data_IF_264602835410
#
_entry.id   IF_264602835410
#
_cell.length_a   1.000
_cell.length_b   1.000
_cell.length_c   1.000
_cell.angle_alpha   90.00
_cell.angle_beta   90.00
_cell.angle_gamma   90.00
#
_symmetry.space_group_name_H-M   'P 1'
#
loop_
_entity.id
_entity.type
_entity.pdbx_description
1 polymer ?
#
# COMPACT_ATOMS: atom_id res chain seq x y z
N UNK A 1 12.55 1.86 -1.13
CA UNK A 1 12.41 0.75 -1.77
C UNK A 1 10.79 0.29 -1.14
N UNK A 2 10.04 0.06 -2.08
CA UNK A 2 8.25 0.15 -1.81
C UNK A 2 7.93 -0.96 -0.33
N UNK A 3 6.76 -1.03 -0.14
CA UNK A 3 6.66 -1.94 0.73
C UNK A 3 5.83 -3.20 -0.38
N UNK A 4 6.53 -4.24 0.15
CA UNK A 4 5.89 -5.50 -0.79
C UNK A 4 5.60 -6.62 -0.22
N UNK A 5 4.14 -7.09 -1.30
CA UNK A 5 3.81 -8.38 -0.64
C UNK A 5 4.36 -9.73 -0.37
N UNK A 6 4.48 -10.31 0.73
CA UNK A 6 5.15 -11.31 1.36
C UNK A 6 4.35 -12.68 1.31
N UNK A 7 3.33 -12.35 2.18
CA UNK A 7 2.32 -13.30 2.36
C UNK A 7 0.80 -13.20 3.13
N UNK A 8 0.28 -14.14 3.53
CA UNK A 8 -1.39 -14.16 4.31
C UNK A 8 -1.56 -14.75 5.45
N UNK A 9 -1.62 -14.40 6.36
CA UNK A 9 -1.95 -14.30 8.00
C UNK A 9 -3.40 -15.56 7.64
N UNK A 10 -4.22 -15.88 6.75
CA UNK A 10 -5.38 -16.65 6.52
C UNK A 10 -4.97 -18.12 5.76
N UNK A 11 -5.45 -18.85 5.80
CA UNK A 11 -4.92 -20.51 5.26
C UNK A 11 -5.81 -20.21 4.07
N UNK A 12 -7.07 -19.61 3.72
CA UNK A 12 -7.86 -19.44 3.36
C UNK A 12 -7.63 -17.91 2.26
N UNK A 13 -6.60 -17.26 2.33
CA UNK A 13 -6.87 -16.03 2.20
C UNK A 13 -5.92 -15.85 0.20
N UNK A 14 -6.95 -15.85 0.15
CA UNK A 14 -6.97 -14.94 -1.62
C UNK A 14 -7.45 -13.64 -0.85
N UNK A 15 -6.32 -12.61 -1.48
CA UNK A 15 -6.25 -10.74 -1.41
C UNK A 15 -7.68 -10.58 -1.61
N UNK A 16 -8.46 -9.62 -0.99
CA UNK A 16 -9.92 -9.29 -1.18
C UNK A 16 -9.52 -7.91 -2.12
N UNK A 17 -9.92 -7.66 -3.30
CA UNK A 17 -9.09 -6.66 -4.77
C UNK A 17 -10.66 -5.95 -4.59
N UNK A 18 -10.30 -4.87 -4.83
CA UNK A 18 -11.47 -3.60 -5.28
C UNK A 18 -10.64 -2.58 -5.99
N UNK A 19 -11.14 -2.35 -6.99
CA UNK A 19 -10.36 -1.38 -7.96
C UNK A 19 -11.50 -0.25 -8.01
N UNK A 20 -10.39 1.42 -7.98
CA UNK A 20 -10.93 2.68 -7.80
C UNK A 20 -10.14 3.21 -8.49
N UNK A 21 -11.11 4.36 -8.72
CA UNK A 21 -10.21 5.90 -9.64
C UNK A 21 -9.48 6.54 -8.60
N UNK A 22 -7.98 6.90 -9.23
CA UNK A 22 -7.01 7.58 -8.47
C UNK A 22 -7.19 8.88 -9.16
N UNK A 23 -6.56 9.77 -7.37
CA UNK A 23 -6.95 11.17 -7.64
C UNK A 23 -6.09 12.06 -8.72
N UNK A 24 -5.93 12.83 -9.66
CA UNK A 24 -5.45 13.58 -10.49
C UNK A 24 -4.11 14.15 -10.07
N UNK A 25 -3.19 14.37 -10.81
CA UNK A 25 -1.84 14.93 -10.29
C UNK A 25 -1.67 13.71 -9.35
N UNK A 26 -1.32 12.99 -9.14
CA UNK A 26 -0.43 11.99 -7.79
C UNK A 26 1.04 11.23 -9.32
N UNK A 27 1.73 10.70 -8.64
CA UNK A 27 2.43 9.61 -8.87
C UNK A 27 2.03 8.35 -7.91
N UNK A 28 2.03 7.13 -8.30
CA UNK A 28 1.33 6.09 -7.90
C UNK A 28 2.22 5.24 -8.12
N UNK A 29 2.96 4.20 -7.24
CA UNK A 29 3.51 2.76 -7.62
C UNK A 29 2.84 1.61 -7.24
N UNK A 30 3.00 0.26 -7.79
CA UNK A 30 2.37 -0.96 -7.01
C UNK A 30 3.25 -1.03 -6.28
N UNK A 31 2.27 -1.18 -5.31
CA UNK A 31 2.74 -1.74 -3.60
C UNK A 31 2.51 -0.67 -2.45
N UNK A 32 2.35 0.63 -3.48
CA UNK A 32 2.03 2.09 -2.27
C UNK A 32 1.02 1.90 -1.87
N UNK A 33 0.79 2.11 -0.56
CA UNK A 33 -0.43 2.56 0.35
C UNK A 33 -1.44 3.15 0.36
N UNK A 34 -2.37 3.28 0.31
CA UNK A 34 -3.38 4.25 -0.79
C UNK A 34 -4.43 4.32 0.34
N UNK A 35 -5.39 5.60 0.31
CA UNK A 35 -6.73 5.88 1.09
C UNK A 35 -7.47 6.88 0.56
N UNK A 36 -8.53 6.98 0.79
CA UNK A 36 -10.08 7.31 0.29
C UNK A 36 -9.94 8.62 0.58
N UNK A 37 -10.46 9.17 -0.21
CA UNK A 37 -10.32 10.82 -0.21
C UNK A 37 -11.80 10.99 -1.32
N UNK A 38 -12.65 11.54 -1.09
CA UNK A 38 -13.98 12.07 -1.73
C UNK A 38 -14.57 11.32 -2.70
N UNK A 39 -13.94 9.56 -2.50
CA UNK A 39 -14.30 8.97 -3.20
C UNK A 39 -12.69 7.92 -4.26
N UNK A 40 -12.34 8.69 -4.24
CA UNK A 40 -11.03 8.80 -4.84
C UNK A 40 -9.61 8.16 -4.06
N UNK A 41 -8.57 7.32 -4.77
CA UNK A 41 -7.68 6.40 -4.16
C UNK A 41 -6.98 8.33 -4.54
N UNK A 42 -6.20 8.62 -3.06
CA UNK A 42 -5.08 8.80 -2.89
C UNK A 42 -3.86 8.25 -2.47
N UNK A 43 -2.49 8.58 -1.78
CA UNK A 43 -1.76 7.90 -1.50
C UNK A 43 -1.98 8.14 0.18
N UNK A 44 -1.14 7.21 0.66
CA UNK A 44 -1.21 6.78 2.05
C UNK A 44 -0.02 7.78 2.94
N UNK A 45 -0.77 8.55 3.92
CA UNK A 45 0.08 9.71 4.71
C UNK A 45 -0.08 9.09 6.27
N UNK A 46 0.69 9.92 6.82
CA UNK A 46 0.94 9.49 8.14
C UNK A 46 -0.54 9.54 8.92
N UNK A 47 -1.12 8.90 10.39
CA UNK A 47 -2.03 8.92 10.72
C UNK A 47 -3.34 8.88 9.93
N UNK A 48 -3.66 8.49 9.04
CA UNK A 48 -4.62 8.46 8.26
C UNK A 48 -5.21 6.71 8.03
N UNK A 49 -6.12 6.40 7.85
CA UNK A 49 -6.87 5.13 7.72
C UNK A 49 -6.09 4.63 6.27
N UNK A 50 -5.48 3.58 6.57
CA UNK A 50 -5.43 3.20 5.41
C UNK A 50 -6.55 2.07 4.35
N UNK A 51 -7.05 2.70 3.11
CA UNK A 51 -8.14 1.23 2.28
C UNK A 51 -6.93 -0.03 1.59
N UNK A 52 -5.57 0.13 1.35
CA UNK A 52 -4.97 -0.76 0.85
C UNK A 52 -3.85 -0.44 0.02
N UNK A 53 -3.19 -1.73 -0.21
CA UNK A 53 -1.71 -1.52 -1.13
C UNK A 53 -2.48 -1.80 -2.98
N UNK A 54 -1.69 -1.02 -3.63
CA UNK A 54 -1.90 -1.22 -4.70
C UNK A 54 -1.26 -2.27 -5.64
N UNK A 55 -2.13 -3.17 -6.41
CA UNK A 55 -1.64 -4.56 -7.11
C UNK A 55 -1.51 -4.33 -8.58
N UNK A 56 -2.11 -2.83 -8.94
CA UNK A 56 -1.75 -2.73 -10.48
C UNK A 56 -2.92 -1.90 -10.80
N UNK A 57 -2.29 -1.18 -11.89
CA UNK A 57 -2.95 0.06 -12.33
C UNK A 57 -3.59 -0.74 -13.66
N UNK A 58 -4.55 0.21 -14.26
CA UNK A 58 -5.57 -0.01 -15.60
C UNK A 58 -6.50 1.02 -15.47
N UNK A 59 -7.78 1.43 -16.57
CA UNK A 59 -8.75 1.73 -16.81
C UNK A 59 -9.59 1.06 -16.66
N UNK A 60 -11.20 2.14 -17.03
CA UNK A 60 -12.44 1.00 -17.46
C UNK A 60 -12.46 -0.35 -18.52
N UNK A 61 -11.47 -0.18 -19.01
CA UNK A 61 -10.88 -0.98 -20.55
C UNK A 61 -10.50 -2.40 -19.60
N UNK A 62 -9.64 -2.13 -18.55
CA UNK A 62 -9.08 -3.64 -18.01
C UNK A 62 -7.29 -3.06 -17.12
N UNK A 63 -6.87 -3.58 -16.91
CA UNK A 63 -5.86 -3.61 -16.26
C UNK A 63 -4.36 -3.66 -17.28
N UNK A 64 -3.12 -3.61 -16.57
CA UNK A 64 -2.38 -3.30 -17.34
C UNK A 64 -1.74 -1.85 -18.21
N UNK A 65 -1.32 -0.69 -17.39
CA UNK A 65 -1.52 0.08 -18.31
C UNK A 65 0.13 0.27 -18.92
N UNK A 66 0.51 0.65 -20.18
CA UNK A 66 2.00 1.11 -20.27
C UNK A 66 2.55 2.53 -20.38
N UNK A 67 3.27 3.20 -20.60
CA UNK A 67 3.93 4.04 -20.19
C UNK A 67 3.12 5.71 -20.95
N UNK A 68 2.20 5.54 -21.93
CA UNK A 68 1.29 6.32 -22.44
C UNK A 68 0.01 6.75 -22.02
N UNK A 69 -0.43 5.31 -20.68
CA UNK A 69 -1.86 5.28 -19.96
C UNK A 69 -2.47 4.42 -20.64
N UNK A 70 -2.17 3.60 -21.82
CA UNK A 70 -3.17 2.87 -22.41
C UNK A 70 -2.84 1.33 -22.10
N UNK A 71 -4.13 0.75 -22.13
CA UNK A 71 -4.28 -0.64 -21.24
C UNK A 71 -4.25 -1.41 -22.70
N UNK A 72 -3.77 -3.10 -22.18
CA UNK A 72 -4.28 -4.24 -23.01
C UNK A 72 -2.21 -4.07 -24.12
N UNK A 73 -1.64 -3.23 -23.56
CA UNK A 73 -0.28 -3.22 -23.99
C UNK A 73 0.30 -4.57 -24.17
N UNK A 74 1.41 -4.69 -24.83
CA UNK A 74 2.21 -6.24 -25.10
C UNK A 74 3.09 -6.80 -23.62
N UNK A 75 2.84 -7.91 -23.66
CA UNK A 75 3.38 -7.99 -22.08
C UNK A 75 5.01 -8.04 -22.08
N UNK A 76 5.29 -7.21 -20.99
CA UNK A 76 6.47 -6.37 -20.73
C UNK A 76 6.95 -4.93 -20.29
N UNK A 77 5.13 -4.14 -21.31
CA UNK A 77 5.49 -3.08 -21.57
C UNK A 77 4.55 -2.21 -20.13
N UNK A 78 4.28 -3.33 -19.44
CA UNK A 78 3.14 -2.86 -18.13
C UNK A 78 3.82 -1.31 -17.25
N UNK A 79 3.56 -0.99 -16.85
CA UNK A 79 4.72 -0.16 -15.83
C UNK A 79 3.70 -0.13 -14.33
N UNK A 80 4.68 -0.72 -13.40
CA UNK A 80 4.45 -0.39 -11.70
C UNK A 80 4.53 0.87 -11.41
N UNK A 81 4.97 2.21 -12.02
CA UNK A 81 4.40 3.52 -11.45
C UNK A 81 3.84 4.30 -12.55
N UNK A 82 3.15 4.96 -12.42
CA UNK A 82 2.27 6.00 -13.57
C UNK A 82 1.99 7.59 -12.66
N UNK A 83 2.42 8.10 -13.47
CA UNK A 83 1.75 9.80 -12.98
C UNK A 83 0.29 10.03 -13.21
N UNK A 84 -0.49 10.11 -13.04
CA UNK A 84 -2.04 10.49 -13.03
C UNK A 84 -2.39 11.74 -13.62
N UNK A 85 -2.55 11.68 -14.67
CA UNK A 85 -3.28 13.31 -15.81
C UNK A 85 -4.04 14.19 -14.13
N UNK A 86 -4.27 15.30 -14.60
CA UNK A 86 -4.87 16.79 -13.99
C UNK A 86 -6.62 16.21 -14.04
N UNK A 87 -6.95 15.58 -15.23
CA UNK A 87 -8.28 15.56 -15.49
C UNK A 87 -8.23 14.27 -14.96
N UNK A 88 -7.90 13.13 -13.83
CA UNK A 88 -8.12 11.87 -14.40
C UNK A 88 -9.47 11.72 -13.26
N UNK A 89 -9.73 12.18 -12.30
CA UNK A 89 -11.06 12.03 -11.74
C UNK A 89 -12.40 12.14 -12.97
N UNK A 90 -11.97 12.89 -14.02
CA UNK A 90 -13.42 13.57 -14.48
C UNK A 90 -13.14 12.67 -16.46
N UNK A 91 -11.71 12.56 -16.65
CA UNK A 91 -11.82 12.12 -18.10
C UNK A 91 -10.95 11.00 -18.35
N UNK A 92 -9.72 11.35 -17.68
CA UNK A 92 -8.95 9.83 -17.56
C UNK A 92 -9.41 8.60 -17.22
N UNK A 93 -9.38 8.57 -16.25
CA UNK A 93 -10.03 7.94 -15.14
C UNK A 93 -9.08 6.21 -15.05
N UNK A 94 -7.82 6.69 -14.62
CA UNK A 94 -6.81 5.88 -14.43
C UNK A 94 -7.53 5.25 -12.93
N UNK A 95 -7.25 4.20 -12.98
CA UNK A 95 -7.56 2.99 -11.76
C UNK A 95 -6.27 2.19 -11.17
N UNK A 96 -6.91 2.29 -9.74
CA UNK A 96 -5.59 1.10 -8.93
C UNK A 96 -7.09 -0.36 -8.65
N UNK A 97 -6.33 -1.01 -8.72
CA UNK A 97 -6.73 -2.43 -8.08
C UNK A 97 -5.87 -2.54 -6.74
N UNK A 98 -6.79 -2.19 -5.96
CA UNK A 98 -5.69 -2.30 -4.13
C UNK A 98 -6.04 -3.77 -3.64
N UNK A 99 -5.40 -4.82 -2.85
CA UNK A 99 -5.59 -5.33 -2.04
C UNK A 99 -6.41 -4.59 -0.90
N UNK A 100 -7.42 -4.73 -0.04
CA UNK A 100 -7.91 -3.93 0.66
C UNK A 100 -8.17 -5.36 2.31
N UNK A 101 -6.60 -6.91 2.24
CA UNK A 101 -6.98 -7.63 3.27
C UNK A 101 -6.46 -7.33 4.65
N UNK A 102 -6.76 -7.31 5.74
CA UNK A 102 -6.21 -6.78 6.67
C UNK A 102 -5.25 -8.03 7.13
N UNK A 103 -5.13 -9.32 6.52
CA UNK A 103 -4.14 -10.49 6.88
C UNK A 103 -3.31 -10.53 5.53
N UNK A 104 -2.94 -9.82 4.70
CA UNK A 104 -2.01 -9.88 3.50
C UNK A 104 -0.82 -9.17 4.28
N UNK A 105 0.32 -10.18 4.21
CA UNK A 105 1.51 -9.71 4.73
C UNK A 105 2.10 -8.31 3.63
N UNK A 106 2.94 -7.69 3.98
CA UNK A 106 4.06 -7.06 3.73
C UNK A 106 4.92 -7.23 4.51
N UNK A 107 6.41 -6.86 3.41
CA UNK A 107 7.58 -6.48 4.02
C UNK A 107 7.72 -5.07 3.67
N UNK A 108 7.70 -4.17 4.87
CA UNK A 108 8.22 -2.81 4.49
C UNK A 108 9.51 -2.00 4.76
N UNK A 109 9.82 -0.83 4.13
CA UNK A 109 10.85 -0.64 4.61
C UNK A 109 10.73 0.88 5.98
N UNK A 110 11.97 0.66 7.11
CA UNK A 110 11.47 1.67 8.22
C UNK A 110 12.36 2.67 7.81
N UNK A 111 11.86 3.89 8.40
CA UNK A 111 12.64 5.07 8.15
C UNK A 111 13.27 5.31 8.98
N UNK A 112 14.08 4.20 10.33
CA UNK A 112 15.19 4.56 11.08
C UNK A 112 15.28 2.88 11.25
N UNK A 113 16.85 2.68 11.55
CA UNK A 113 17.09 1.03 11.77
C UNK A 113 16.28 0.27 12.89
N UNK A 114 15.54 -0.84 12.35
CA UNK A 114 15.32 -1.51 13.21
C UNK A 114 16.15 -2.17 14.08
N UNK A 115 16.01 -2.15 15.83
CA UNK A 115 16.24 -2.94 16.73
C UNK A 115 17.45 -1.78 17.67
N UNK A 116 17.20 -0.83 18.19
CA UNK A 116 17.93 0.04 19.24
C UNK A 116 17.50 0.52 20.06
N UNK A 117 16.20 0.75 19.69
CA UNK A 117 15.36 1.33 21.47
C UNK A 117 13.86 0.45 21.91
N UNK A 118 13.02 0.45 20.81
CA UNK A 118 11.61 0.41 21.75
C UNK A 118 11.24 -0.97 21.09
N UNK A 119 10.97 -2.52 21.02
CA UNK A 119 10.72 -3.37 20.30
C UNK A 119 11.50 -3.48 19.56
N UNK A 120 12.56 -4.20 19.86
CA UNK A 120 13.82 -4.30 18.98
C UNK A 120 13.38 -5.59 17.72
N UNK A 121 11.97 -5.68 17.22
CA UNK A 121 11.54 -6.37 15.93
C UNK A 121 10.16 -6.01 15.81
N UNK A 122 9.55 -5.18 16.32
CA UNK A 122 8.18 -4.44 16.13
C UNK A 122 7.37 -5.65 16.44
N UNK A 123 7.19 -6.27 16.66
CA UNK A 123 6.06 -7.98 16.78
C UNK A 123 5.51 -6.92 17.86
N UNK A 124 4.21 -6.72 17.41
CA UNK A 124 3.07 -6.92 18.30
C UNK A 124 2.71 -5.33 18.52
N UNK A 125 3.44 -4.24 18.06
CA UNK A 125 3.50 -3.09 18.06
C UNK A 125 2.43 -2.41 16.81
N UNK A 126 2.07 -0.89 16.37
CA UNK A 126 1.54 -0.46 15.65
C UNK A 126 2.15 0.58 15.28
N UNK A 127 2.03 0.55 13.84
CA UNK A 127 3.10 1.93 13.51
C UNK A 127 2.31 2.54 12.25
N UNK A 128 2.40 3.87 11.93
CA UNK A 128 2.29 4.67 11.38
C UNK A 128 3.20 4.57 9.79
N UNK A 129 2.36 5.31 9.12
CA UNK A 129 3.54 5.69 7.49
C UNK A 129 4.10 6.83 8.15
N UNK A 130 5.29 7.14 7.08
CA UNK A 130 5.74 8.38 7.09
C UNK A 130 5.37 9.01 5.58
N UNK A 131 5.75 8.22 4.29
CA UNK A 131 4.94 8.37 3.27
C UNK A 131 4.24 6.91 2.60
N UNK A 132 4.20 6.66 1.62
CA UNK A 132 3.04 5.47 1.12
C UNK A 132 3.65 4.47 0.84
N UNK A 133 4.96 4.27 1.77
CA UNK A 133 5.74 3.72 1.20
C UNK A 133 7.16 3.32 2.31
N UNK A 134 7.44 3.59 3.18
CA UNK A 134 7.87 3.99 4.41
C UNK A 134 6.73 3.28 5.62
N UNK A 135 7.49 2.82 6.59
CA UNK A 135 7.38 3.38 8.11
C UNK A 135 7.41 3.91 9.08
N UNK A 136 6.67 4.58 9.99
CA UNK A 136 7.64 5.41 10.89
C UNK A 136 8.04 4.65 12.33
N UNK A 137 9.00 4.05 12.71
CA UNK A 137 9.03 3.08 13.58
C UNK A 137 9.49 4.41 14.57
N UNK A 138 9.18 5.62 14.60
CA UNK A 138 9.06 6.28 16.10
C UNK A 138 7.59 7.03 16.69
N UNK A 139 6.73 6.20 15.38
CA UNK A 139 5.34 6.20 16.00
C UNK A 139 4.78 4.38 16.85
N UNK A 140 5.97 3.92 17.16
CA UNK A 140 5.67 2.35 17.70
C UNK A 140 4.56 2.59 18.80
N UNK A 141 3.53 1.94 18.53
CA UNK A 141 2.75 1.73 19.73
C UNK A 141 1.85 0.91 19.79
N UNK A 142 1.07 0.50 20.81
CA UNK A 142 0.22 -1.21 21.11
C UNK A 142 -1.06 -1.04 21.01
N UNK A 143 -1.48 0.09 20.84
CA UNK A 143 -3.10 0.50 20.33
C UNK A 143 -3.29 1.35 19.48
N UNK A 144 -2.96 2.07 18.45
CA UNK A 144 -3.29 3.04 18.05
C UNK A 144 -2.25 3.04 16.62
N UNK A 145 -2.47 2.98 15.43
CA UNK A 145 -1.43 2.98 14.01
C UNK A 145 -2.00 2.31 12.90
N UNK A 146 -1.38 2.45 11.95
CA UNK A 146 -1.95 2.09 10.29
C UNK A 146 -2.01 0.25 10.35
N UNK A 147 -0.41 0.13 10.90
CA UNK A 147 -0.22 -1.13 10.53
C UNK A 147 0.31 -2.14 11.99
N UNK A 148 0.46 -3.11 12.24
CA UNK A 148 0.78 -3.94 13.08
C UNK A 148 1.86 -5.09 12.56
N UNK A 149 2.53 -4.77 13.13
CA UNK A 149 4.21 -5.65 13.22
C UNK A 149 4.12 -6.94 13.95
N UNK A 150 4.81 -7.69 13.06
CA UNK A 150 5.09 -9.31 12.85
C UNK A 150 6.51 -9.23 13.72
N UNK A 151 7.35 -8.43 13.86
CA UNK A 151 8.81 -8.36 13.47
C UNK A 151 9.75 -8.18 12.39
N UNK A 152 10.71 -8.42 12.30
CA UNK A 152 11.80 -8.14 11.19
C UNK A 152 11.77 -9.42 10.18
N UNK A 153 11.49 -9.09 8.85
CA UNK A 153 11.70 -9.57 8.00
C UNK A 153 13.28 -10.56 7.68
N UNK A 154 12.55 -11.79 7.58
CA UNK A 154 13.59 -12.75 7.83
C UNK A 154 14.59 -12.79 6.90
N UNK A 155 13.82 -12.25 5.51
CA UNK A 155 15.02 -11.88 4.72
C UNK A 155 15.86 -10.45 3.84
N UNK A 156 15.37 -9.76 4.98
CA UNK A 156 15.95 -8.10 4.82
C UNK A 156 15.77 -7.71 5.97
N UNK A 157 16.74 -7.59 6.87
CA UNK A 157 16.42 -7.43 8.42
C UNK A 157 16.54 -5.69 8.51
N UNK A 158 16.66 -4.58 7.40
CA UNK A 158 16.57 -3.81 7.00
C UNK A 158 14.53 -3.38 6.94
N UNK A 159 13.99 -4.45 7.01
CA UNK A 159 12.58 -4.16 6.63
C UNK A 159 11.85 -4.93 7.76
N UNK A 160 10.12 -4.34 8.30
CA UNK A 160 9.54 -5.18 8.62
C UNK A 160 8.35 -5.79 8.42
N UNK A 161 7.81 -6.89 8.81
CA UNK A 161 6.64 -7.81 8.57
C UNK A 161 5.20 -7.10 9.38
N UNK A 162 4.58 -6.55 8.59
CA UNK A 162 3.80 -5.83 8.48
C UNK A 162 2.15 -6.36 8.12
N UNK A 163 1.04 -6.19 8.32
CA UNK A 163 -0.24 -6.39 8.20
C UNK A 163 -1.46 -4.73 8.17
N UNK A 164 -2.39 -4.68 7.50
CA UNK A 164 -2.94 -3.72 7.78
C UNK A 164 -3.47 -4.01 9.00
N UNK A 165 -3.46 -3.22 9.92
CA UNK A 165 -4.21 -3.02 11.21
C UNK A 165 -5.41 -2.10 11.49
N UNK A 166 -5.45 -0.53 11.21
CA UNK A 166 -6.57 0.32 10.60
C UNK A 166 -6.65 0.29 9.46
N UNK A 167 -8.19 0.17 8.89
CA UNK A 167 -9.19 0.04 7.77
C UNK A 167 -9.75 0.83 7.37
N UNK A 168 -9.84 1.81 6.34
CA UNK A 168 -11.36 2.50 5.63
C UNK A 168 -12.23 1.47 5.51
N UNK A 169 -12.21 0.15 4.79
CA UNK A 169 -12.84 -0.33 4.73
C UNK A 169 -13.77 -1.24 5.92
N UNK A 170 -12.82 -1.90 6.79
CA UNK A 170 -13.62 -2.78 8.02
C UNK A 170 -13.71 -2.22 9.02
N UNK A 171 -13.11 -0.72 9.15
CA UNK A 171 -13.63 0.17 10.73
C UNK A 171 -12.54 -0.81 11.42
N UNK A 172 -12.55 -0.14 12.78
CA UNK A 172 -11.89 -0.69 13.95
C UNK A 172 -11.94 -1.90 14.30
#
# INVERSE_FOLDING_TARGET
MAITRIGTLSPHGAPVQISRILTSSITVTVNDAVRLVSGFLSLGTTGTLVFGHVMGLGTEKGMGLNTTGVVGAEIGSFVNTFATPSDNTTVAKIKAVCDISKFTLYSAEVDVAIGTTTGSNLAGYTQDLVDEDTLDESTAATTTGQYMGHGVDPVNSAQAVINIFESQVFGV
#
